data_IF_376941669316
#
_entry.id   IF_376941669316
#
_cell.length_a   1.000
_cell.length_b   1.000
_cell.length_c   1.000
_cell.angle_alpha   90.00
_cell.angle_beta   90.00
_cell.angle_gamma   90.00
#
_symmetry.space_group_name_H-M   'P 1'
#
loop_
_entity.id
_entity.type
_entity.pdbx_description
1 polymer ?
#
# COMPACT_ATOMS: atom_id res chain seq x y z
N UNK A 1 7.94 -0.58 16.25
CA UNK A 1 7.34 -1.13 17.84
C UNK A 1 8.43 -2.05 18.92
N UNK A 2 8.24 -2.97 18.13
CA UNK A 2 9.23 -4.23 18.10
C UNK A 2 10.88 -3.90 18.78
N UNK A 3 11.58 -3.51 18.24
CA UNK A 3 12.80 -2.65 18.21
C UNK A 3 12.63 -1.19 19.40
N UNK A 4 12.00 -0.34 19.30
CA UNK A 4 11.22 0.33 20.94
C UNK A 4 11.27 -0.14 21.96
N UNK A 5 10.35 -1.20 21.61
CA UNK A 5 9.98 -1.82 23.31
C UNK A 5 10.60 -3.32 22.83
N UNK A 6 11.86 -3.97 22.99
CA UNK A 6 12.32 -5.41 22.68
C UNK A 6 11.42 -6.38 23.60
N UNK A 7 11.17 -5.94 25.13
CA UNK A 7 10.31 -6.81 26.10
C UNK A 7 8.62 -6.57 26.29
N UNK A 8 8.47 -5.25 25.05
CA UNK A 8 6.87 -5.21 25.26
C UNK A 8 5.88 -6.29 24.71
N UNK A 9 4.68 -6.81 25.24
CA UNK A 9 4.13 -7.09 24.86
C UNK A 9 3.17 -6.69 23.85
N UNK A 10 3.00 -7.23 22.66
CA UNK A 10 2.48 -6.42 21.32
C UNK A 10 1.36 -7.29 20.80
N UNK A 11 -0.05 -6.21 21.65
CA UNK A 11 -1.22 -7.09 20.80
C UNK A 11 -1.86 -6.38 19.83
N UNK A 12 -2.16 -6.89 18.79
CA UNK A 12 -2.55 -6.65 17.47
C UNK A 12 -4.46 -6.22 17.18
N UNK A 13 -4.76 -5.01 17.04
CA UNK A 13 -6.11 -5.69 17.27
C UNK A 13 -6.18 -4.94 15.75
N UNK A 14 -7.31 -6.01 14.65
CA UNK A 14 -7.30 -6.26 13.25
C UNK A 14 -8.92 -6.70 12.99
N UNK A 15 -9.16 -6.09 12.07
CA UNK A 15 -10.70 -6.80 11.57
C UNK A 15 -10.76 -8.45 10.90
N UNK A 16 -11.47 -9.18 11.40
CA UNK A 16 -11.75 -10.68 11.61
C UNK A 16 -11.27 -10.94 10.00
N UNK A 17 -11.92 -10.26 9.07
CA UNK A 17 -11.73 -10.53 7.47
C UNK A 17 -10.79 -10.70 6.90
N UNK A 18 -9.36 -9.91 7.80
CA UNK A 18 -7.75 -10.14 7.59
C UNK A 18 -7.02 -10.57 8.08
N UNK A 19 -7.91 -11.60 9.24
CA UNK A 19 -6.75 -13.15 9.89
C UNK A 19 -5.66 -13.81 9.28
N UNK A 20 -6.14 -13.83 7.73
CA UNK A 20 -5.14 -14.57 7.07
C UNK A 20 -3.67 -13.81 6.46
N UNK A 21 -3.66 -12.57 7.03
CA UNK A 21 -2.10 -11.64 7.03
C UNK A 21 -1.51 -11.82 8.49
N UNK A 22 -2.23 -12.61 9.39
CA UNK A 22 -1.40 -13.02 10.80
C UNK A 22 0.47 -13.52 10.62
N UNK A 23 0.33 -14.69 9.40
CA UNK A 23 1.62 -15.15 9.25
C UNK A 23 3.06 -14.18 8.89
N UNK A 24 2.35 -12.61 8.67
CA UNK A 24 3.21 -11.84 8.62
C UNK A 24 3.68 -10.92 9.90
N UNK A 25 3.21 -11.19 10.70
CA UNK A 25 3.50 -10.68 12.06
C UNK A 25 4.37 -11.92 12.88
N UNK A 26 4.57 -13.15 12.39
CA UNK A 26 5.48 -14.30 12.94
C UNK A 26 6.49 -13.70 13.81
N UNK A 27 7.02 -13.82 15.21
CA UNK A 27 7.80 -13.16 15.83
C UNK A 27 7.50 -11.56 16.27
N UNK A 28 6.59 -10.69 15.61
CA UNK A 28 6.27 -9.40 16.22
C UNK A 28 5.07 -9.18 16.62
N UNK A 29 4.24 -9.75 16.49
CA UNK A 29 2.70 -9.92 17.43
C UNK A 29 2.92 -11.28 18.36
N UNK A 30 2.31 -10.62 19.34
CA UNK A 30 2.29 -12.09 21.20
C UNK A 30 0.63 -12.40 20.69
N UNK A 31 -0.05 -11.31 20.47
CA UNK A 31 -1.70 -11.70 20.50
C UNK A 31 -2.62 -10.86 19.46
N UNK A 32 -3.02 -11.79 19.04
CA UNK A 32 -4.30 -11.07 17.70
C UNK A 32 -5.68 -11.19 18.50
N UNK A 33 -6.32 -9.58 17.94
CA UNK A 33 -7.58 -9.47 18.75
C UNK A 33 -8.23 -8.97 17.37
N UNK A 34 -9.19 -9.72 17.27
CA UNK A 34 -10.03 -9.37 15.94
C UNK A 34 -11.60 -8.94 15.87
N UNK A 35 -11.64 -7.94 15.50
CA UNK A 35 -12.94 -6.62 15.12
C UNK A 35 -13.85 -7.13 14.27
N UNK A 36 -15.10 -8.01 14.71
CA UNK A 36 -16.30 -8.48 13.59
C UNK A 36 -16.59 -7.24 13.21
N UNK A 37 -15.85 -6.39 12.29
CA UNK A 37 -16.45 -5.15 11.82
C UNK A 37 -17.85 -5.57 11.05
N UNK A 38 -18.06 -6.77 10.14
CA UNK A 38 -18.97 -6.61 9.29
C UNK A 38 -20.38 -6.73 10.23
N UNK A 39 -20.28 -8.32 11.15
CA UNK A 39 -21.00 -8.68 12.21
C UNK A 39 -21.70 -7.06 12.79
N UNK A 40 -20.48 -6.57 13.44
CA UNK A 40 -21.77 -4.85 14.09
C UNK A 40 -21.83 -4.38 12.95
N UNK A 41 -21.90 -4.04 11.74
CA UNK A 41 -22.44 -3.21 10.74
C UNK A 41 -23.69 -3.80 10.29
N UNK A 42 -23.69 -5.77 9.90
CA UNK A 42 -24.93 -5.90 9.55
C UNK A 42 -25.78 -5.85 11.20
N UNK A 43 -25.73 -5.62 12.22
CA UNK A 43 -26.43 -5.31 13.07
C UNK A 43 -27.03 -4.39 13.68
N UNK A 44 -26.99 -2.83 13.33
CA UNK A 44 -27.01 -2.14 13.06
C UNK A 44 -28.30 -1.80 11.84
N UNK A 45 -28.69 -2.90 11.11
CA UNK A 45 -30.31 -2.52 10.24
C UNK A 45 -30.28 -4.03 9.50
N UNK A 46 -29.85 -5.16 9.87
CA UNK A 46 -30.36 -6.06 9.49
C UNK A 46 -31.53 -7.05 10.81
N UNK A 47 -32.40 -7.49 10.05
CA UNK A 47 -33.66 -7.60 11.01
C UNK A 47 -33.49 -8.82 12.06
N UNK A 48 -32.56 -10.14 11.39
CA UNK A 48 -32.25 -10.54 11.84
C UNK A 48 -31.45 -10.43 13.85
N UNK A 49 -30.70 -9.18 14.01
CA UNK A 49 -30.33 -8.65 15.12
C UNK A 49 -30.99 -7.90 15.79
N UNK A 50 -31.60 -7.86 16.98
CA UNK A 50 -32.13 -7.15 17.61
C UNK A 50 -31.43 -6.01 18.16
N UNK A 51 -31.62 -4.88 18.57
CA UNK A 51 -31.39 -3.31 18.48
C UNK A 51 -30.11 -3.22 19.77
N UNK A 52 -30.53 -4.10 20.50
CA UNK A 52 -29.11 -4.15 21.93
C UNK A 52 -28.25 -5.36 21.60
N UNK A 53 -27.82 -5.81 20.24
CA UNK A 53 -27.34 -6.90 20.44
C UNK A 53 -25.85 -6.24 19.71
N UNK A 54 -25.88 -5.31 19.10
CA UNK A 54 -24.57 -4.78 18.34
C UNK A 54 -23.78 -3.94 19.68
N UNK A 55 -24.63 -3.15 20.87
CA UNK A 55 -24.66 -2.86 21.90
C UNK A 55 -23.57 -3.39 23.19
N UNK A 56 -24.34 -4.95 23.05
CA UNK A 56 -23.93 -5.78 24.10
C UNK A 56 -22.89 -6.41 23.66
N UNK A 57 -22.88 -6.69 22.48
CA UNK A 57 -21.19 -7.42 22.33
C UNK A 57 -20.30 -6.55 22.09
N UNK A 58 -20.50 -5.46 21.60
CA UNK A 58 -19.23 -4.35 21.70
C UNK A 58 -18.72 -4.04 23.11
N UNK A 59 -19.73 -3.88 24.05
CA UNK A 59 -19.46 -3.74 25.32
C UNK A 59 -18.47 -5.10 25.70
N UNK A 60 -19.04 -6.39 25.59
CA UNK A 60 -18.22 -7.54 26.14
C UNK A 60 -16.89 -7.38 25.34
N UNK A 61 -16.92 -6.98 24.02
CA UNK A 61 -15.43 -7.06 23.83
C UNK A 61 -14.93 -5.98 23.83
N UNK A 62 -15.04 -4.85 24.34
CA UNK A 62 -14.10 -3.84 24.60
C UNK A 62 -13.81 -4.25 26.32
N UNK A 63 -14.78 -5.02 27.40
CA UNK A 63 -14.34 -5.53 28.56
C UNK A 63 -13.26 -6.39 28.00
N UNK A 64 -13.74 -7.06 27.29
CA UNK A 64 -12.63 -8.62 26.82
C UNK A 64 -11.08 -7.86 26.71
N UNK A 65 -11.19 -6.79 25.99
CA UNK A 65 -10.36 -5.93 25.41
C UNK A 65 -9.13 -5.68 26.58
N UNK A 66 -9.90 -5.20 27.34
CA UNK A 66 -9.45 -4.01 29.00
C UNK A 66 -9.36 -5.30 29.86
N UNK A 67 -9.43 -7.02 30.18
CA UNK A 67 -8.63 -7.69 30.87
C UNK A 67 -7.43 -7.74 30.87
N UNK A 68 -6.90 -7.01 29.81
CA UNK A 68 -5.01 -6.25 29.66
C UNK A 68 -5.15 -4.93 29.80
N UNK A 69 -4.31 -4.95 30.93
CA UNK A 69 -4.06 -3.60 31.09
C UNK A 69 -2.93 -2.68 29.88
N UNK A 70 -2.98 -2.10 29.40
CA UNK A 70 -2.14 -1.55 28.24
C UNK A 70 -1.31 -0.35 28.32
N UNK A 71 0.11 -0.91 28.47
CA UNK A 71 1.18 1.06 28.56
C UNK A 71 0.67 1.98 27.20
N UNK A 72 0.80 1.22 26.34
CA UNK A 72 0.28 2.81 25.05
C UNK A 72 -0.34 1.88 23.48
N UNK A 73 -1.71 2.29 23.76
CA UNK A 73 -2.27 2.07 22.46
C UNK A 73 -1.89 2.94 21.18
N UNK A 74 -1.36 2.64 20.06
CA UNK A 74 -1.84 3.05 18.95
C UNK A 74 -2.59 3.17 17.61
N UNK A 75 -3.41 4.06 17.48
CA UNK A 75 -4.46 3.61 16.37
C UNK A 75 -3.57 4.30 14.61
N UNK A 76 -3.68 3.17 13.70
CA UNK A 76 -3.22 3.20 12.68
C UNK A 76 -3.96 3.37 11.73
N UNK A 77 -5.83 3.55 11.87
CA UNK A 77 -6.87 3.55 11.02
C UNK A 77 -7.32 4.74 10.99
N UNK A 78 -6.90 5.95 12.09
CA UNK A 78 -7.16 7.22 12.18
C UNK A 78 -8.48 8.11 11.59
N UNK A 79 -9.75 6.81 11.35
CA UNK A 79 -11.31 7.36 11.47
C UNK A 79 -11.87 6.83 12.77
N UNK A 80 -13.10 7.80 12.66
CA UNK A 80 -14.16 7.91 13.65
C UNK A 80 -14.17 6.60 14.62
N UNK A 81 -14.60 5.76 13.86
CA UNK A 81 -14.67 3.94 14.63
C UNK A 81 -13.48 3.82 15.40
N UNK A 82 -12.28 4.11 14.91
CA UNK A 82 -10.72 3.57 15.81
C UNK A 82 -10.61 4.47 16.44
N UNK A 83 -11.20 5.50 16.35
CA UNK A 83 -10.90 6.74 17.63
C UNK A 83 -11.89 6.33 18.27
N UNK A 84 -13.15 5.69 18.40
CA UNK A 84 -13.66 5.44 19.50
C UNK A 84 -13.56 4.05 19.96
N UNK A 85 -12.96 3.26 19.04
CA UNK A 85 -12.11 1.93 19.86
C UNK A 85 -11.04 2.11 20.91
N UNK A 86 -10.04 3.16 20.22
CA UNK A 86 -8.82 3.37 20.80
C UNK A 86 -9.21 4.08 22.71
N UNK A 87 -10.24 4.77 22.47
CA UNK A 87 -10.89 5.74 23.75
C UNK A 87 -11.41 4.88 24.99
N UNK A 88 -12.22 3.41 24.02
CA UNK A 88 -12.38 2.56 25.09
C UNK A 88 -11.61 1.82 25.76
N UNK A 89 -10.14 1.05 25.01
CA UNK A 89 -9.37 0.86 25.57
C UNK A 89 -8.22 1.21 26.82
N UNK A 90 -8.90 0.25 27.94
CA UNK A 90 -7.99 1.16 28.76
C UNK A 90 -6.20 0.85 28.88
N UNK A 91 -5.36 2.34 28.70
CA UNK A 91 -4.25 2.53 28.65
C UNK A 91 -4.04 3.89 28.84
N UNK A 92 -2.50 3.91 29.01
CA UNK A 92 -2.27 5.07 30.04
C UNK A 92 -1.78 6.28 29.13
N UNK A 93 -1.29 5.79 28.07
CA UNK A 93 -1.08 6.25 26.67
C UNK A 93 -1.61 5.98 25.56
N UNK A 94 -2.06 6.78 24.41
CA UNK A 94 -2.60 6.99 23.48
C UNK A 94 -1.95 7.57 22.05
N UNK A 95 -1.52 7.24 21.16
CA UNK A 95 -0.65 7.50 19.86
C UNK A 95 -2.04 7.70 18.91
N UNK A 96 -1.62 8.84 18.21
CA UNK A 96 -2.88 8.68 16.71
C UNK A 96 -4.10 9.75 17.71
N UNK A 97 -4.94 9.03 16.44
CA UNK A 97 -6.61 9.99 17.34
C UNK A 97 -7.19 9.31 17.99
N UNK A 98 -7.66 9.46 19.13
CA UNK A 98 -8.89 8.76 20.03
C UNK A 98 -9.53 9.57 20.36
N UNK A 99 -10.85 9.19 20.97
CA UNK A 99 -12.34 10.00 21.63
C UNK A 99 -11.73 9.04 23.63
N UNK A 100 -12.59 10.49 23.74
CA UNK A 100 -12.87 10.58 25.52
C UNK A 100 -13.69 12.04 25.90
N UNK A 101 -14.97 11.10 26.29
CA UNK A 101 -15.84 11.90 27.15
C UNK A 101 -16.83 12.84 25.71
N UNK A 102 -16.74 12.03 24.60
CA UNK A 102 -17.46 12.57 23.09
C UNK A 102 -16.39 13.90 22.51
N UNK A 103 -15.06 13.55 23.17
CA UNK A 103 -14.53 14.78 22.77
C UNK A 103 -13.39 13.74 21.63
N UNK A 104 -12.71 14.33 20.73
CA UNK A 104 -11.55 13.71 19.85
C UNK A 104 -10.19 14.50 20.27
N UNK A 105 -9.27 13.84 20.24
CA UNK A 105 -8.06 13.98 20.50
C UNK A 105 -6.92 13.39 19.49
N UNK A 106 -5.73 13.99 19.58
CA UNK A 106 -4.60 13.36 18.97
C UNK A 106 -4.81 14.61 17.07
N UNK A 107 -5.76 14.86 16.76
CA UNK A 107 -5.96 15.69 16.01
C UNK A 107 -4.99 17.29 15.43
N UNK A 108 -4.52 17.65 16.44
CA UNK A 108 -2.97 18.60 16.15
C UNK A 108 -2.45 18.38 16.25
N UNK A 109 -1.81 16.86 15.72
CA UNK A 109 -0.56 17.01 15.54
C UNK A 109 -0.55 17.48 13.96
N UNK A 110 0.42 18.52 13.39
CA UNK A 110 0.95 18.51 12.39
C UNK A 110 0.67 17.90 11.06
N UNK A 111 1.26 16.70 11.27
CA UNK A 111 1.45 15.24 10.43
C UNK A 111 0.17 14.33 10.15
N UNK A 112 -0.64 14.42 11.84
CA UNK A 112 -1.83 13.94 11.43
C UNK A 112 -2.67 14.39 10.31
N UNK A 113 -2.58 15.72 10.65
CA UNK A 113 -3.55 16.95 9.84
C UNK A 113 -3.31 16.82 8.64
N UNK A 114 -1.80 16.94 8.17
CA UNK A 114 -1.49 16.66 6.59
C UNK A 114 -2.16 15.68 6.03
N UNK A 115 -1.41 14.42 7.13
CA UNK A 115 -1.69 13.10 5.92
C UNK A 115 -3.33 13.11 6.06
N UNK A 116 -4.12 13.16 6.74
CA UNK A 116 -5.89 13.22 6.44
C UNK A 116 -6.61 14.41 5.37
N UNK A 117 -5.65 15.56 4.99
CA UNK A 117 -5.64 15.84 4.21
C UNK A 117 -5.41 15.33 3.03
N UNK A 118 -4.42 14.67 2.78
CA UNK A 118 -3.66 14.26 1.96
C UNK A 118 -4.15 12.85 1.24
N UNK A 119 -4.81 12.35 2.08
CA UNK A 119 -5.78 11.05 1.74
C UNK A 119 -6.88 11.30 0.63
N UNK A 120 -6.92 10.21 -0.37
CA UNK A 120 -7.95 10.50 -1.48
C UNK A 120 -7.59 11.59 -1.97
N UNK A 121 -6.58 12.57 -2.31
CA UNK A 121 -6.54 13.89 -3.12
C UNK A 121 -5.33 12.73 -4.78
N UNK A 122 -5.96 13.68 -5.80
CA UNK A 122 -5.35 13.17 -7.12
C UNK A 122 -3.67 13.78 -7.16
N UNK A 123 -3.42 14.97 -6.39
CA UNK A 123 -2.14 15.65 -6.96
C UNK A 123 -1.37 15.17 -5.15
N UNK A 124 -0.71 14.32 -6.01
CA UNK A 124 0.45 13.82 -5.00
C UNK A 124 1.30 14.78 -4.48
N UNK A 125 1.51 15.50 -3.52
CA UNK A 125 2.66 15.83 -3.06
C UNK A 125 3.73 15.26 -2.74
N UNK A 126 4.11 14.11 -3.37
CA UNK A 126 5.54 13.23 -3.79
C UNK A 126 5.34 12.32 -2.05
N UNK A 127 4.36 11.77 -1.07
CA UNK A 127 4.33 11.07 -0.18
C UNK A 127 3.54 10.19 0.06
N UNK A 128 4.26 8.85 -0.04
CA UNK A 128 3.73 7.54 0.55
C UNK A 128 3.14 7.32 1.67
N UNK A 129 1.92 6.59 1.33
CA UNK A 129 0.61 6.65 2.75
C UNK A 129 2.21 6.22 4.23
N UNK A 130 2.09 5.05 3.72
CA UNK A 130 3.52 4.22 5.18
C UNK A 130 4.05 5.26 5.42
N UNK A 131 4.69 6.70 4.77
CA UNK A 131 5.54 7.58 5.22
C UNK A 131 4.98 8.44 6.16
N UNK A 132 3.96 8.61 5.71
CA UNK A 132 2.81 9.78 6.36
C UNK A 132 2.29 8.81 7.29
N UNK A 133 1.68 7.57 7.66
CA UNK A 133 1.39 7.20 9.04
C UNK A 133 2.56 6.76 9.64
N UNK A 134 3.56 6.52 9.35
CA UNK A 134 4.91 6.27 10.26
C UNK A 134 5.22 7.58 11.24
N UNK A 135 5.04 9.12 10.09
CA UNK A 135 5.51 10.52 10.33
C UNK A 135 4.36 10.86 11.52
N UNK A 136 3.22 10.69 11.13
CA UNK A 136 1.68 10.75 11.81
C UNK A 136 1.90 10.08 13.66
N UNK A 137 2.48 8.78 13.21
CA UNK A 137 2.50 8.17 14.66
C UNK A 137 3.71 7.87 15.28
N UNK A 138 4.74 8.88 15.17
CA UNK A 138 6.17 9.33 15.38
C UNK A 138 6.77 7.99 15.67
N UNK A 139 6.08 6.85 14.61
CA UNK A 139 7.34 5.69 14.45
C UNK A 139 8.48 6.00 13.66
N UNK A 140 9.92 5.95 14.40
CA UNK A 140 10.60 5.97 13.65
C UNK A 140 10.60 5.13 12.36
N UNK A 141 10.75 5.85 10.95
CA UNK A 141 11.12 5.18 9.50
C UNK A 141 12.29 4.42 9.71
N UNK A 142 12.97 3.36 9.54
CA UNK A 142 14.34 3.02 9.61
C UNK A 142 14.67 3.15 7.98
N UNK A 143 15.97 4.27 8.40
CA UNK A 143 16.55 5.15 6.77
C UNK A 143 17.93 4.36 6.91
N UNK A 144 17.39 3.04 5.80
CA UNK A 144 18.43 1.82 5.35
C UNK A 144 18.51 1.73 3.95
N UNK A 145 19.20 2.48 3.54
CA UNK A 145 19.42 1.61 2.13
C UNK A 145 19.82 0.41 2.54
N UNK A 146 18.45 -0.85 2.00
CA UNK A 146 18.53 -1.78 1.88
C UNK A 146 19.52 -2.12 0.54
N UNK A 147 20.64 -2.27 1.32
CA UNK A 147 21.68 -2.43 -0.41
C UNK A 147 20.88 -4.32 -1.00
N UNK A 148 20.33 -3.50 -1.89
CA UNK A 148 19.57 -4.50 -2.90
C UNK A 148 20.68 -5.85 -3.23
N UNK A 149 20.69 -6.47 -2.25
CA UNK A 149 21.54 -7.94 -2.57
C UNK A 149 21.09 -9.06 -4.02
N UNK A 150 20.80 -8.83 -5.44
CA UNK A 150 20.28 -9.67 -6.19
C UNK A 150 19.92 -10.98 -5.45
N UNK A 151 18.74 -11.30 -6.15
CA UNK A 151 18.54 -13.37 -5.46
C UNK A 151 19.46 -14.00 -6.56
N UNK A 152 20.17 -14.20 -6.19
CA UNK A 152 21.29 -15.05 -7.24
C UNK A 152 20.58 -16.35 -7.38
N UNK A 153 20.26 -17.15 -8.42
CA UNK A 153 19.93 -18.62 -8.89
C UNK A 153 17.94 -18.59 -8.57
N UNK A 154 17.44 -17.73 -8.29
CA UNK A 154 16.02 -17.50 -8.73
C UNK A 154 15.96 -17.52 -10.10
N UNK A 155 14.94 -18.56 -10.68
CA UNK A 155 14.53 -18.57 -12.20
C UNK A 155 13.16 -18.58 -12.33
N UNK A 156 12.64 -17.74 -11.71
CA UNK A 156 10.79 -17.68 -11.48
C UNK A 156 10.71 -16.26 -11.56
N UNK A 157 10.05 -15.93 -12.65
CA UNK A 157 9.29 -14.81 -13.13
C UNK A 157 7.56 -14.76 -12.70
N UNK A 158 7.37 -14.01 -11.65
CA UNK A 158 5.47 -13.88 -11.59
C UNK A 158 4.98 -13.08 -11.95
N UNK A 159 3.73 -13.13 -12.63
CA UNK A 159 2.78 -12.44 -13.42
C UNK A 159 1.53 -12.38 -12.67
N UNK A 160 0.61 -11.14 -12.14
CA UNK A 160 -0.09 -11.49 -11.41
C UNK A 160 -1.26 -10.17 -12.42
N UNK A 161 -2.24 -10.56 -12.93
CA UNK A 161 -2.49 -9.54 -13.96
C UNK A 161 -4.07 -9.31 -13.22
N UNK A 162 -4.24 -9.60 -12.11
CA UNK A 162 -6.09 -9.37 -11.94
C UNK A 162 -5.99 -8.29 -10.37
N UNK A 163 -6.82 -7.27 -10.32
CA UNK A 163 -6.97 -6.55 -9.18
C UNK A 163 -8.44 -6.42 -8.54
N UNK A 164 -8.59 -6.14 -7.66
CA UNK A 164 -9.64 -5.86 -7.44
C UNK A 164 -10.37 -4.74 -7.90
N UNK A 165 -10.15 -3.63 -8.76
CA UNK A 165 -10.68 -2.65 -9.71
C UNK A 165 -9.93 -3.51 -11.21
N UNK A 166 -11.12 -3.79 -12.00
CA UNK A 166 -11.11 -3.70 -13.45
C UNK A 166 -10.60 -3.35 -14.24
N UNK A 167 -10.60 -1.31 -13.91
CA UNK A 167 -9.63 -0.45 -14.11
C UNK A 167 -8.31 -0.12 -14.05
N UNK A 168 -7.52 -1.27 -13.45
CA UNK A 168 -6.27 -1.24 -13.02
C UNK A 168 -5.67 -1.76 -13.60
N UNK A 169 -6.67 -3.77 -14.17
CA UNK A 169 -5.67 -4.47 -14.64
C UNK A 169 -5.79 -4.10 -16.41
N UNK A 170 -4.47 -5.10 -16.70
CA UNK A 170 -3.72 -4.28 -18.31
C UNK A 170 -5.11 -5.82 -18.81
N UNK A 171 -4.82 -6.01 -19.91
CA UNK A 171 -5.16 -7.12 -20.92
C UNK A 171 -4.91 -8.48 -20.32
N UNK A 172 -5.44 -9.11 -20.58
CA UNK A 172 -5.01 -11.10 -20.01
C UNK A 172 -4.67 -11.43 -21.61
N UNK A 173 -5.19 -11.02 -22.70
CA UNK A 173 -4.20 -11.42 -24.09
C UNK A 173 -3.02 -10.68 -23.92
N UNK A 174 -2.81 -9.31 -23.60
CA UNK A 174 -1.64 -8.73 -23.76
C UNK A 174 -0.23 -9.55 -22.49
N UNK A 175 -1.12 -9.62 -21.50
CA UNK A 175 0.06 -10.83 -20.13
C UNK A 175 0.69 -12.34 -20.84
N UNK A 176 -0.66 -12.45 -21.67
CA UNK A 176 -0.37 -13.87 -22.11
C UNK A 176 0.43 -13.74 -23.45
N UNK A 177 0.54 -12.84 -24.00
CA UNK A 177 2.15 -12.24 -25.41
C UNK A 177 3.03 -12.01 -24.27
N UNK A 178 3.11 -11.38 -22.88
CA UNK A 178 4.32 -11.00 -22.26
C UNK A 178 5.13 -12.40 -22.19
N UNK A 179 3.77 -13.29 -21.44
CA UNK A 179 4.52 -14.66 -20.58
C UNK A 179 5.02 -15.20 -21.88
N UNK A 180 4.25 -15.26 -22.71
CA UNK A 180 5.05 -16.01 -24.17
C UNK A 180 6.38 -15.49 -24.46
N UNK A 181 6.25 -14.73 -24.26
CA UNK A 181 7.86 -14.00 -24.85
C UNK A 181 8.77 -13.71 -23.98
N UNK A 182 8.68 -14.02 -22.85
CA UNK A 182 9.64 -14.10 -22.02
C UNK A 182 10.09 -15.77 -21.90
N UNK A 183 9.19 -16.41 -22.08
CA UNK A 183 9.83 -17.98 -21.66
C UNK A 183 10.38 -18.32 -23.05
N UNK A 184 9.99 -17.74 -24.17
CA UNK A 184 10.61 -18.09 -25.53
C UNK A 184 12.10 -17.17 -25.44
N UNK A 185 11.88 -16.46 -25.09
CA UNK A 185 13.43 -15.50 -25.00
C UNK A 185 14.19 -15.26 -24.00
N UNK A 186 13.45 -15.81 -22.83
CA UNK A 186 15.22 -16.07 -21.58
C UNK A 186 15.00 -17.36 -20.65
N UNK A 187 15.96 -17.25 -19.95
CA UNK A 187 15.83 -19.05 -19.74
C UNK A 187 14.90 -19.03 -18.22
N UNK A 188 14.20 -18.39 -17.89
CA UNK A 188 13.43 -17.70 -16.82
C UNK A 188 11.91 -18.49 -16.83
N UNK A 189 11.32 -19.36 -16.10
CA UNK A 189 10.13 -20.11 -15.97
C UNK A 189 9.44 -19.06 -15.10
N UNK A 190 8.32 -18.52 -16.48
CA UNK A 190 7.33 -17.37 -15.48
C UNK A 190 6.21 -18.18 -15.60
N UNK A 191 5.16 -18.01 -14.25
CA UNK A 191 4.45 -18.24 -13.82
C UNK A 191 3.33 -17.12 -13.43
N UNK A 192 1.77 -17.82 -13.49
CA UNK A 192 0.53 -16.33 -13.53
C UNK A 192 0.28 -16.50 -12.18
N UNK A 193 0.39 -15.59 -11.28
CA UNK A 193 -0.15 -15.86 -9.76
C UNK A 193 -1.80 -15.11 -9.85
N UNK A 194 -2.07 -16.16 -9.35
CA UNK A 194 -3.90 -16.07 -9.08
C UNK A 194 -4.64 -16.65 -7.85
N UNK A 195 -5.73 -15.80 -7.69
CA UNK A 195 -6.19 -16.48 -5.65
C UNK A 195 -6.97 -17.92 -6.31
N UNK A 196 -7.70 -18.77 -5.81
CA UNK A 196 -8.44 -19.52 -5.77
C UNK A 196 -9.56 -19.34 -6.91
N UNK A 197 -10.16 -17.98 -6.04
CA UNK A 197 -11.67 -17.57 -6.76
C UNK A 197 -11.35 -16.84 -8.46
N UNK A 198 -10.10 -16.55 -8.90
CA UNK A 198 -9.72 -16.29 -9.73
C UNK A 198 -9.34 -17.08 -11.01
N UNK A 199 -9.34 -18.53 -10.23
CA UNK A 199 -8.77 -19.36 -11.47
C UNK A 199 -9.56 -19.97 -12.51
N UNK A 200 -10.63 -19.82 -12.62
CA UNK A 200 -11.60 -20.05 -13.65
C UNK A 200 -11.59 -19.09 -15.03
N UNK A 201 -11.13 -17.76 -14.39
CA UNK A 201 -11.13 -16.30 -15.24
C UNK A 201 -9.58 -16.66 -16.07
N UNK A 202 -8.61 -16.76 -15.04
CA UNK A 202 -7.28 -16.68 -15.94
C UNK A 202 -7.03 -18.23 -16.68
N UNK A 203 -7.64 -19.42 -16.37
CA UNK A 203 -7.97 -20.91 -17.22
C UNK A 203 -8.49 -20.47 -18.87
N UNK A 204 -9.22 -18.95 -18.79
CA UNK A 204 -9.59 -18.46 -19.87
C UNK A 204 -8.59 -18.18 -21.26
N UNK A 205 -7.51 -17.51 -20.75
CA UNK A 205 -6.24 -17.00 -21.43
C UNK A 205 -5.12 -17.87 -21.29
N UNK A 206 -4.83 -18.36 -20.35
CA UNK A 206 -3.08 -19.15 -19.57
C UNK A 206 -3.64 -20.53 -19.57
N UNK A 207 -2.56 -21.51 -20.04
CA UNK A 207 -2.78 -22.71 -19.85
C UNK A 207 -2.62 -23.13 -18.43
N UNK A 208 -3.06 -24.37 -17.73
CA UNK A 208 -2.93 -25.04 -16.07
C UNK A 208 -1.48 -24.90 -15.56
N UNK A 209 -0.70 -25.26 -16.77
CA UNK A 209 0.85 -25.36 -16.08
C UNK A 209 1.52 -24.07 -15.73
N UNK A 210 1.31 -23.32 -16.43
CA UNK A 210 1.72 -21.55 -16.23
C UNK A 210 1.00 -20.78 -14.92
N UNK A 211 -0.50 -21.74 -14.63
CA UNK A 211 -0.82 -20.88 -13.38
C UNK A 211 -0.37 -21.25 -11.92
N UNK A 212 -0.03 -20.69 -10.91
CA UNK A 212 -0.25 -20.79 -9.75
C UNK A 212 -0.67 -20.35 -8.91
N UNK A 213 -1.99 -20.73 -8.69
CA UNK A 213 -3.21 -20.58 -7.85
C UNK A 213 -3.01 -21.05 -6.45
N UNK A 214 -3.19 -19.95 -5.48
CA UNK A 214 -2.48 -19.98 -4.27
C UNK A 214 -3.21 -18.84 -2.75
N UNK A 215 -3.44 -18.97 -2.13
CA UNK A 215 -3.48 -18.35 -0.87
C UNK A 215 -3.03 -17.29 -0.64
N UNK A 216 -2.86 -16.09 0.04
CA UNK A 216 -2.47 -15.39 0.38
C UNK A 216 -0.67 -15.59 0.69
N UNK A 217 -0.75 -16.54 1.68
CA UNK A 217 0.12 -17.23 2.00
C UNK A 217 0.86 -18.04 1.33
N UNK A 218 0.42 -18.77 0.17
CA UNK A 218 1.34 -19.41 -0.42
C UNK A 218 1.87 -18.19 -1.81
N UNK A 219 1.13 -17.11 -1.76
CA UNK A 219 1.58 -15.98 -2.31
C UNK A 219 2.96 -15.45 -2.20
N UNK A 220 3.07 -15.25 -0.98
CA UNK A 220 4.02 -14.49 0.02
C UNK A 220 5.24 -15.95 -0.61
N UNK A 221 5.29 -17.53 -0.22
CA UNK A 221 6.23 -18.30 -0.15
C UNK A 221 6.77 -18.19 -1.69
N UNK A 222 5.77 -17.74 -3.12
CA UNK A 222 5.93 -18.09 -4.15
C UNK A 222 6.88 -16.41 -4.10
N UNK A 223 6.57 -15.19 -3.93
CA UNK A 223 7.23 -14.52 -3.96
C UNK A 223 8.33 -13.99 -3.39
N UNK A 224 9.02 -14.88 -2.85
CA UNK A 224 10.41 -15.18 -1.52
C UNK A 224 11.02 -16.15 -2.56
N UNK A 225 10.77 -16.91 -3.28
CA UNK A 225 11.29 -17.74 -4.86
C UNK A 225 11.81 -17.01 -6.08
N UNK A 226 10.45 -16.11 -5.96
CA UNK A 226 10.70 -15.40 -7.54
C UNK A 226 11.65 -14.04 -7.76
N UNK A 227 12.29 -14.17 -9.07
CA UNK A 227 13.51 -13.40 -9.42
C UNK A 227 12.46 -11.89 -10.05
N UNK A 228 11.12 -11.59 -9.85
CA UNK A 228 10.74 -10.77 -10.65
C UNK A 228 9.14 -10.96 -10.47
N UNK A 229 8.60 -9.95 -9.47
CA UNK A 229 7.09 -9.72 -10.03
C UNK A 229 6.85 -8.72 -10.84
N UNK A 230 5.59 -9.17 -12.00
CA UNK A 230 4.83 -8.35 -12.87
C UNK A 230 3.58 -8.16 -12.70
N UNK A 231 3.15 -6.88 -12.27
CA UNK A 231 1.59 -6.65 -11.49
C UNK A 231 1.08 -5.37 -11.49
N UNK A 232 -0.34 -5.09 -11.17
CA UNK A 232 -0.57 -4.29 -11.22
C UNK A 232 -0.70 -3.34 -9.77
N UNK A 233 -1.43 -2.21 -9.45
CA UNK A 233 -1.52 -2.21 -8.39
C UNK A 233 -2.59 -2.52 -6.84
N UNK A 234 -1.82 -3.54 -6.85
CA UNK A 234 -2.77 -4.63 -5.69
C UNK A 234 -2.00 -5.00 -4.37
N UNK A 235 -2.57 -5.70 -3.52
CA UNK A 235 -1.56 -6.06 -2.29
C UNK A 235 -0.34 -6.75 -2.56
N UNK A 236 -0.36 -7.58 -3.49
CA UNK A 236 0.77 -8.64 -3.36
C UNK A 236 1.91 -8.04 -3.92
N UNK A 237 1.79 -6.74 -4.77
CA UNK A 237 3.45 -5.72 -4.73
C UNK A 237 3.82 -5.13 -3.05
N UNK A 238 2.79 -5.47 -2.36
CA UNK A 238 3.53 -4.88 -1.21
C UNK A 238 4.05 -5.87 -0.42
N UNK A 239 3.16 -7.15 -0.59
CA UNK A 239 3.93 -8.43 -0.13
C UNK A 239 5.16 -8.78 -0.56
N UNK A 240 5.54 -8.32 -2.18
CA UNK A 240 6.50 -8.58 -2.82
C UNK A 240 7.74 -7.47 -1.94
N UNK A 241 7.36 -6.37 -2.12
CA UNK A 241 7.97 -5.76 -1.20
C UNK A 241 8.70 -5.78 0.15
N UNK A 242 8.24 -6.34 0.88
CA UNK A 242 9.12 -6.98 2.21
C UNK A 242 9.77 -7.78 2.38
N UNK A 243 9.63 -8.66 1.29
CA UNK A 243 11.06 -9.14 0.57
C UNK A 243 12.34 -8.86 -0.01
N UNK A 244 12.43 -7.63 -0.53
CA UNK A 244 12.92 -7.24 -1.32
C UNK A 244 12.76 -7.25 -2.88
N UNK A 245 11.79 -7.99 -3.28
CA UNK A 245 11.91 -8.28 -4.59
C UNK A 245 11.34 -7.67 -5.63
N UNK A 246 12.07 -7.40 -6.66
CA UNK A 246 12.35 -6.27 -7.77
C UNK A 246 10.58 -6.65 -8.47
N UNK A 247 10.02 -5.57 -8.53
CA UNK A 247 8.88 -5.21 -8.87
C UNK A 247 8.72 -4.21 -10.31
N UNK A 248 7.81 -4.86 -11.29
CA UNK A 248 7.47 -4.15 -12.68
C UNK A 248 5.90 -3.92 -11.74
N UNK A 249 5.88 -2.36 -11.69
CA UNK A 249 4.42 -2.26 -11.30
C UNK A 249 4.00 -1.45 -12.79
N UNK A 250 2.86 -1.97 -13.39
CA UNK A 250 1.93 -1.43 -14.27
C UNK A 250 0.74 -0.50 -13.93
N UNK A 251 0.98 0.63 -13.86
CA UNK A 251 0.32 1.38 -13.43
C UNK A 251 -1.05 2.46 -13.90
N UNK A 252 -2.30 1.65 -14.14
CA UNK A 252 -3.34 1.85 -15.22
C UNK A 252 -4.68 2.13 -13.76
N UNK A 253 -5.74 2.70 -14.70
CA UNK A 253 -7.05 3.51 -14.18
C UNK A 253 -6.72 4.23 -12.68
N UNK A 254 -6.93 3.89 -11.58
CA UNK A 254 -6.78 4.59 -9.90
C UNK A 254 -5.87 4.34 -9.82
N UNK A 255 -4.86 3.74 -10.15
CA UNK A 255 -2.97 3.88 -9.65
C UNK A 255 -2.85 5.03 -9.29
N UNK A 256 -2.74 5.35 -8.09
CA UNK A 256 -1.62 6.53 -7.78
C UNK A 256 0.04 6.44 -7.79
N UNK A 257 0.68 6.05 -8.56
CA UNK A 257 1.76 5.48 -7.88
C UNK A 257 2.81 6.03 -7.01
N UNK A 258 2.85 7.89 -7.13
CA UNK A 258 3.41 8.88 -5.92
C UNK A 258 2.52 8.71 -4.43
N UNK A 259 1.10 7.52 -4.57
CA UNK A 259 1.12 7.34 -3.05
C UNK A 259 1.34 6.41 -2.85
N UNK A 260 0.95 5.28 -3.25
CA UNK A 260 1.00 3.60 -2.95
C UNK A 260 1.96 2.68 -4.14
N UNK A 261 2.57 3.31 -4.69
CA UNK A 261 4.12 2.21 -5.45
C UNK A 261 4.75 1.50 -3.99
N UNK A 262 4.72 0.90 -4.53
CA UNK A 262 5.56 -0.90 -4.28
C UNK A 262 6.99 0.50 -3.19
N UNK A 263 6.50 0.23 -1.54
CA UNK A 263 7.58 0.62 -1.00
C UNK A 263 8.80 -0.18 -0.75
N UNK A 264 9.86 0.22 -2.01
CA UNK A 264 10.77 -0.53 -2.27
C UNK A 264 12.11 0.43 -2.99
N UNK A 265 13.21 -0.21 -3.32
CA UNK A 265 14.33 0.59 -3.83
C UNK A 265 14.64 0.45 -4.91
N UNK A 266 13.67 -1.06 -5.58
CA UNK A 266 14.84 -1.99 -6.48
C UNK A 266 13.40 -1.83 -7.83
N UNK A 267 12.29 -0.99 -7.39
CA UNK A 267 10.69 -1.38 -8.67
C UNK A 267 10.72 -0.47 -9.56
N UNK A 268 10.41 -0.73 -10.48
CA UNK A 268 10.31 0.18 -11.73
C UNK A 268 8.70 0.37 -12.13
N UNK A 269 8.09 1.73 -11.76
CA UNK A 269 6.44 1.74 -12.32
C UNK A 269 6.80 2.04 -13.86
N UNK A 270 5.65 1.62 -14.57
CA UNK A 270 5.19 2.08 -15.99
C UNK A 270 3.92 2.39 -16.07
N UNK A 271 3.89 3.66 -16.19
CA UNK A 271 2.20 4.31 -15.97
C UNK A 271 1.89 5.38 -17.56
N UNK A 272 1.20 4.75 -17.85
CA UNK A 272 0.71 5.59 -19.51
C UNK A 272 0.02 6.44 -19.15
N UNK A 273 1.00 7.82 -19.96
CA UNK A 273 0.28 9.20 -20.18
C UNK A 273 -1.18 9.22 -21.24
N UNK A 274 -1.90 9.36 -20.07
CA UNK A 274 -3.63 9.10 -20.19
C UNK A 274 -4.02 10.92 -20.07
N UNK A 275 -5.14 11.67 -20.49
CA UNK A 275 -5.38 12.83 -19.66
C UNK A 275 -6.55 12.43 -19.37
N UNK A 276 -6.98 11.32 -18.99
CA UNK A 276 -8.32 10.68 -18.30
C UNK A 276 -7.81 9.91 -16.76
N UNK A 277 -6.51 9.93 -16.82
CA UNK A 277 -5.98 9.17 -15.78
C UNK A 277 -4.99 10.28 -14.87
N UNK A 278 -4.88 9.60 -13.39
CA UNK A 278 -5.34 8.81 -12.74
C UNK A 278 -6.87 8.39 -12.18
N UNK A 279 -7.33 7.47 -12.42
CA UNK A 279 -9.11 7.85 -12.44
C UNK A 279 -9.35 7.54 -11.08
N UNK A 280 -10.25 8.49 -10.76
CA UNK A 280 -10.65 8.72 -9.45
C UNK A 280 -11.28 6.88 -8.64
N UNK A 281 -10.96 6.45 -7.64
CA UNK A 281 -11.12 5.39 -7.09
C UNK A 281 -12.39 4.20 -7.06
N UNK A 282 -13.41 4.91 -6.77
CA UNK A 282 -14.93 4.35 -6.70
C UNK A 282 -15.43 4.64 -7.51
N UNK A 283 -15.07 5.25 -8.54
CA UNK A 283 -16.25 5.20 -10.11
C UNK A 283 -15.35 4.53 -11.44
N UNK A 284 -16.21 4.08 -11.89
CA UNK A 284 -15.46 2.98 -13.37
C UNK A 284 -14.56 3.96 -13.78
N UNK A 285 -14.27 3.61 -14.88
CA UNK A 285 -13.47 4.15 -15.80
C UNK A 285 -14.18 4.73 -17.01
N UNK A 286 -13.76 5.80 -17.05
CA UNK A 286 -14.65 7.15 -17.76
C UNK A 286 -14.49 7.28 -19.16
N UNK A 287 -13.66 6.37 -20.03
CA UNK A 287 -13.61 6.07 -21.40
C UNK A 287 -13.87 5.09 -22.05
N UNK A 288 -14.68 4.82 -23.15
CA UNK A 288 -15.23 3.99 -24.09
C UNK A 288 -14.08 2.87 -24.22
N UNK A 289 -12.93 3.15 -24.44
CA UNK A 289 -11.97 1.85 -24.26
C UNK A 289 -10.83 2.48 -22.98
N UNK A 290 -10.26 1.18 -22.86
CA UNK A 290 -9.11 1.70 -21.97
C UNK A 290 -8.00 1.87 -22.04
N UNK A 291 -7.73 3.47 -22.52
CA UNK A 291 -7.09 3.58 -23.28
C UNK A 291 -5.66 4.15 -22.49
N UNK A 292 -5.56 3.52 -21.07
CA UNK A 292 -4.57 3.42 -20.28
C UNK A 292 -3.55 2.39 -20.74
N UNK A 293 -4.19 0.89 -20.52
CA UNK A 293 -3.81 -0.21 -20.76
C UNK A 293 -3.61 -0.30 -22.30
N UNK A 294 -4.04 0.10 -23.35
CA UNK A 294 -4.07 0.20 -24.98
C UNK A 294 -2.60 0.62 -25.13
N UNK A 295 -2.60 2.15 -24.75
CA UNK A 295 -1.31 2.63 -24.15
C UNK A 295 0.01 2.21 -24.25
N UNK A 296 -0.32 1.18 -23.06
CA UNK A 296 0.95 0.45 -22.32
C UNK A 296 1.47 -0.88 -23.22
N UNK A 297 2.27 -1.21 -24.59
CA UNK A 297 3.12 -2.00 -25.58
C UNK A 297 3.16 -3.34 -24.34
N UNK A 298 3.25 -4.22 -24.96
CA UNK A 298 3.59 -5.67 -24.70
C UNK A 298 4.94 -5.39 -24.52
N UNK A 299 5.86 -4.73 -25.59
CA UNK A 299 6.99 -4.48 -26.00
C UNK A 299 7.92 -3.92 -24.77
N UNK A 300 7.25 -2.69 -24.54
CA UNK A 300 7.49 -1.96 -22.89
C UNK A 300 7.53 -3.15 -22.13
N UNK A 301 6.88 -3.41 -21.90
CA UNK A 301 6.89 -4.62 -20.37
C UNK A 301 7.75 -5.17 -20.68
N UNK A 302 8.05 -6.20 -21.44
CA UNK A 302 8.90 -7.16 -21.79
C UNK A 302 10.20 -6.95 -21.65
N UNK A 303 10.35 -5.37 -22.40
CA UNK A 303 12.25 -4.97 -22.38
C UNK A 303 12.39 -4.25 -21.16
N UNK A 304 11.23 -3.40 -19.79
CA UNK A 304 11.58 -3.46 -18.47
C UNK A 304 11.86 -4.42 -17.80
N UNK A 305 11.04 -5.75 -18.09
CA UNK A 305 11.37 -6.67 -17.35
C UNK A 305 12.54 -7.64 -17.22
N UNK A 306 13.25 -7.43 -18.53
CA UNK A 306 15.12 -7.81 -19.06
C UNK A 306 15.63 -6.78 -18.22
N UNK A 307 15.21 -6.05 -18.51
CA UNK A 307 16.26 -4.78 -17.55
C UNK A 307 16.56 -4.99 -16.11
N UNK A 308 14.99 -5.25 -14.99
CA UNK A 308 14.79 -5.51 -13.87
C UNK A 308 15.43 -6.97 -13.70
N UNK A 309 15.66 -7.83 -14.88
CA UNK A 309 16.04 -9.33 -14.24
C UNK A 309 17.78 -9.07 -14.84
N UNK A 310 18.48 -7.79 -15.10
CA UNK A 310 19.69 -7.67 -15.87
C UNK A 310 20.06 -8.23 -16.85
N UNK A 311 19.54 -8.59 -17.79
CA UNK A 311 19.62 -9.66 -18.96
C UNK A 311 20.06 -8.53 -20.30
N UNK A 312 19.59 -7.23 -19.51
CA UNK A 312 20.28 -6.18 -20.76
C UNK A 312 21.11 -5.36 -19.72
N UNK A 313 21.76 -4.31 -19.92
CA UNK A 313 22.19 -3.14 -19.62
C UNK A 313 21.78 -1.63 -20.20
N UNK A 314 21.11 -1.57 -20.57
CA UNK A 314 20.62 0.27 -20.98
C UNK A 314 20.67 0.74 -20.01
N UNK A 315 21.10 2.31 -20.57
CA UNK A 315 20.38 3.25 -19.31
C UNK A 315 19.29 3.27 -19.31
N UNK A 316 18.23 3.56 -18.01
CA UNK A 316 16.86 3.50 -17.87
C UNK A 316 16.32 4.72 -19.15
N UNK A 317 17.05 5.63 -18.90
CA UNK A 317 17.10 7.32 -19.67
C UNK A 317 17.05 6.86 -20.80
N UNK A 318 17.82 6.19 -21.42
CA UNK A 318 17.43 5.65 -23.29
C UNK A 318 16.04 4.48 -23.05
N UNK A 319 15.51 3.61 -22.43
CA UNK A 319 14.38 3.15 -22.49
C UNK A 319 13.31 3.55 -22.33
N UNK A 320 13.35 5.07 -21.34
CA UNK A 320 11.94 5.84 -21.13
C UNK A 320 12.37 7.53 -22.43
N UNK A 321 13.20 6.97 -22.80
CA UNK A 321 13.00 8.28 -24.32
C UNK A 321 12.45 7.33 -25.60
N UNK A 322 13.04 6.10 -25.78
CA UNK A 322 12.38 5.32 -26.69
C UNK A 322 10.53 4.85 -26.22
N UNK A 323 9.92 5.18 -25.06
CA UNK A 323 8.77 4.64 -24.88
C UNK A 323 8.46 6.28 -24.50
N UNK A 324 8.17 7.18 -25.05
CA UNK A 324 7.58 8.60 -24.56
C UNK A 324 5.91 8.25 -23.98
N UNK A 325 5.26 8.05 -24.74
CA UNK A 325 4.06 7.42 -23.99
C UNK A 325 3.82 6.90 -22.52
N UNK A 326 4.96 6.85 -22.00
CA UNK A 326 4.59 6.24 -20.52
C UNK A 326 5.56 7.10 -19.67
N UNK A 327 5.12 7.19 -18.25
CA UNK A 327 6.12 7.66 -17.56
C UNK A 327 7.09 6.59 -17.04
N UNK A 328 8.07 6.50 -16.83
CA UNK A 328 8.60 5.54 -16.25
C UNK A 328 9.26 5.91 -15.12
N UNK A 329 8.98 5.68 -13.57
CA UNK A 329 9.37 5.61 -12.43
C UNK A 329 9.89 4.57 -11.67
N UNK A 330 11.70 5.04 -11.05
CA UNK A 330 12.32 3.73 -10.55
C UNK A 330 11.97 4.53 -8.84
N UNK A 331 11.83 3.38 -8.19
CA UNK A 331 11.17 3.74 -6.81
C UNK A 331 12.86 3.48 -5.91
N UNK A 332 13.08 4.75 -4.59
CA UNK A 332 14.04 5.08 -4.03
C UNK A 332 13.73 5.29 -2.84
N UNK A 333 14.75 4.90 -1.64
CA UNK A 333 14.13 5.68 -0.63
C UNK A 333 15.77 6.32 -0.31
N UNK A 334 15.63 7.84 0.20
CA UNK A 334 16.77 8.17 0.36
C UNK A 334 16.87 8.82 1.38
N UNK A 335 17.91 8.99 2.01
CA UNK A 335 18.06 9.45 3.05
C UNK A 335 17.34 11.06 3.88
N UNK A 336 16.67 11.18 4.97
CA UNK A 336 15.90 11.92 5.89
C UNK A 336 14.43 12.10 4.69
N UNK A 337 14.89 12.16 3.51
CA UNK A 337 13.40 12.14 2.25
C UNK A 337 12.48 11.05 2.06
N UNK A 338 12.98 9.66 2.75
CA UNK A 338 12.04 8.94 2.61
C UNK A 338 11.69 8.26 1.39
N UNK A 339 10.95 7.37 1.28
CA UNK A 339 10.80 6.76 -0.51
C UNK A 339 9.92 8.33 -1.12
N UNK A 340 10.38 7.59 -2.29
CA UNK A 340 10.38 8.83 -3.67
C UNK A 340 10.54 7.92 -5.14
N UNK A 341 10.24 8.56 -5.09
CA UNK A 341 10.36 8.20 -7.30
C UNK A 341 11.67 8.93 -8.14
N UNK A 342 12.38 8.51 -8.70
CA UNK A 342 12.79 8.76 -9.91
C UNK A 342 12.39 9.35 -10.88
N UNK A 343 11.98 10.00 -11.75
CA UNK A 343 11.65 10.22 -12.96
C UNK A 343 12.49 10.21 -14.27
N UNK A 344 12.53 9.10 -14.60
CA UNK A 344 13.37 9.14 -16.05
C UNK A 344 12.81 9.56 -17.56
N UNK A 345 12.02 9.69 -17.41
CA UNK A 345 11.44 10.71 -18.42
C UNK A 345 11.43 11.93 -18.57
N UNK A 346 12.33 12.11 -19.23
CA UNK A 346 12.69 13.62 -20.10
C UNK A 346 11.47 14.67 -19.59
N UNK A 347 10.13 14.32 -20.69
CA UNK A 347 9.07 15.21 -20.37
C UNK A 347 8.17 15.63 -19.44
N UNK A 348 8.57 14.65 -18.05
CA UNK A 348 7.94 14.91 -17.02
C UNK A 348 8.64 15.64 -15.66
N UNK A 349 10.01 15.34 -16.21
CA UNK A 349 11.52 15.22 -15.40
C UNK A 349 10.87 16.68 -14.51
N UNK A 350 10.79 17.73 -14.93
CA UNK A 350 10.64 19.20 -14.21
C UNK A 350 9.21 19.02 -13.27
N UNK A 351 8.52 18.66 -13.76
CA UNK A 351 7.11 18.40 -13.07
C UNK A 351 7.31 17.05 -12.03
N UNK A 352 7.96 16.42 -11.70
CA UNK A 352 8.57 15.44 -10.85
C UNK A 352 9.68 16.12 -10.08
N UNK A 353 10.69 16.64 -10.61
CA UNK A 353 11.37 17.85 -9.33
C UNK A 353 10.32 18.21 -8.61
N UNK A 354 9.96 19.58 -9.26
CA UNK A 354 8.56 20.45 -8.19
C UNK A 354 8.21 19.46 -7.46
N UNK A 355 7.59 18.28 -7.60
CA UNK A 355 6.46 17.70 -6.40
C UNK A 355 7.95 16.88 -5.50
N UNK A 356 9.35 16.99 -6.03
CA UNK A 356 10.50 16.58 -5.00
C UNK A 356 10.75 17.97 -3.87
N UNK A 357 10.90 19.15 -4.60
CA UNK A 357 10.89 19.85 -4.05
C UNK A 357 9.60 20.60 -2.68
N UNK A 358 8.54 20.68 -3.68
CA UNK A 358 7.43 20.73 -2.68
C UNK A 358 7.53 19.69 -1.12
N UNK A 359 7.96 18.19 -1.44
CA UNK A 359 7.80 17.62 -0.12
C UNK A 359 8.57 18.04 0.85
N UNK A 360 9.92 18.41 0.41
CA UNK A 360 10.81 18.29 1.24
C UNK A 360 10.76 20.02 2.24
N UNK A 361 10.05 20.88 1.27
CA UNK A 361 9.72 22.43 1.93
C UNK A 361 8.52 21.70 3.20
N UNK A 362 7.54 20.99 2.89
CA UNK A 362 6.51 20.37 3.37
C UNK A 362 7.12 19.61 4.96
N UNK A 363 8.16 18.96 4.44
CA UNK A 363 9.10 18.17 6.02
C UNK A 363 9.38 19.38 6.70
N UNK A 364 10.20 20.09 5.97
CA UNK A 364 10.64 20.85 7.17
C UNK A 364 10.00 21.71 7.95
N UNK A 365 8.73 22.72 7.33
CA UNK A 365 7.76 23.11 7.66
C UNK A 365 7.01 22.57 9.26
N UNK A 366 6.51 21.29 8.55
CA UNK A 366 5.80 20.21 9.81
C UNK A 366 6.51 20.16 10.72
N UNK A 367 7.59 19.64 10.51
CA UNK A 367 9.09 19.21 11.50
C UNK A 367 8.87 20.31 12.69
N UNK A 368 9.17 21.26 12.08
CA UNK A 368 9.05 23.00 12.84
C UNK A 368 8.11 23.19 13.81
N UNK A 369 7.06 23.28 13.18
CA UNK A 369 5.79 22.72 14.07
C UNK A 369 5.28 21.77 14.95
N UNK A 370 5.82 20.69 14.59
CA UNK A 370 6.27 19.94 15.44
C UNK A 370 6.62 20.05 16.93
N UNK A 371 8.18 20.37 16.68
CA UNK A 371 8.81 20.89 17.86
C UNK A 371 8.51 22.15 18.61
N UNK A 372 8.11 23.00 17.69
CA UNK A 372 7.04 23.84 18.64
C UNK A 372 5.81 23.41 19.47
N UNK A 373 5.47 22.78 18.84
CA UNK A 373 3.83 21.99 19.64
C UNK A 373 4.26 21.61 21.27
N UNK A 374 5.41 20.67 20.70
CA UNK A 374 6.11 19.81 22.06
C UNK A 374 6.39 20.75 23.23
N UNK A 375 6.91 21.95 22.51
CA UNK A 375 7.31 23.13 23.46
C UNK A 375 6.11 23.89 24.38
N UNK A 376 4.67 23.56 23.48
CA UNK A 376 3.42 24.32 24.11
C UNK A 376 2.76 23.10 24.53
N UNK A 377 2.55 22.12 24.71
CA UNK A 377 2.20 20.43 24.84
C UNK A 377 1.66 21.17 26.13
N UNK A 378 1.05 22.01 27.23
CA UNK A 378 0.38 22.02 28.35
C UNK A 378 -1.30 22.35 28.01
N UNK A 379 -1.56 22.86 27.03
CA UNK A 379 -2.79 23.47 26.50
C UNK A 379 -3.92 22.64 25.77
N UNK A 380 -4.50 21.86 26.27
CA UNK A 380 -6.03 20.80 25.17
C UNK A 380 -6.61 21.62 24.68
N UNK A 381 -6.76 21.42 23.40
CA UNK A 381 -7.80 22.21 22.05
C UNK A 381 -8.22 21.22 21.93
N UNK A 382 -9.34 21.12 21.69
CA UNK A 382 -10.31 20.04 20.94
C UNK A 382 -10.78 20.97 19.70
N UNK A 383 -11.34 19.87 18.60
CA UNK A 383 -11.63 19.95 17.20
C UNK A 383 -12.51 19.00 16.64
N UNK A 384 -13.26 19.06 15.61
CA UNK A 384 -14.02 18.47 15.24
C UNK A 384 -13.71 17.91 14.27
N UNK A 385 -14.07 16.48 13.70
CA UNK A 385 -13.61 15.55 12.47
C UNK A 385 -14.59 15.77 11.70
N UNK A 386 -13.83 16.13 10.39
CA UNK A 386 -14.79 16.76 8.70
C UNK A 386 -15.32 15.50 8.61
N UNK A 387 -16.41 15.31 7.96
CA UNK A 387 -17.90 14.54 7.28
C UNK A 387 -17.01 13.80 6.71
N UNK A 388 -16.40 14.18 5.81
CA UNK A 388 -16.06 14.18 4.15
C UNK A 388 -14.69 12.83 4.30
N UNK A 389 -14.05 12.20 4.98
CA UNK A 389 -12.98 11.50 5.19
C UNK A 389 -13.08 9.91 5.04
N UNK A 390 -14.18 9.55 5.10
CA UNK A 390 -14.38 7.78 5.58
C UNK A 390 -15.79 7.43 4.66
N UNK A 391 -15.07 6.60 3.66
CA UNK A 391 -15.66 5.92 2.63
C UNK A 391 -14.76 5.73 1.09
N UNK A 392 -13.62 5.48 1.88
CA UNK A 392 -12.79 4.10 0.74
C UNK A 392 -12.05 2.95 2.02
N UNK A 393 -12.34 2.30 2.79
CA UNK A 393 -11.72 1.32 2.94
C UNK A 393 -12.55 -0.46 2.27
#
# INVERSE_FOLDING_TARGET
MRKMHPQGEIHLLVNKQFSQVEFLFAGLVDKFIYFDREAFQKSCGEKEYNILWGFKHLREFVEGVNQNSYDTVYNFTHNRLTAHLSGLISAQKRVGIYSQNGAFYGLTSPWIQFFNNYFGRREAAGFHYTELLAKALDIPLEQGAIQWRRPSGKKTVLIQPLTSDAKKNWDLQKYKNLLETLQQKTSYQVQVLGAPFEKERLLQHFSEENLLICDFQGAEAALKNAALLITGDTSIKHLAALHDLPILELALGSSQPLQVGAYSNNSVILQSRVSCGPCPHSEKCSQVSHRCGEQLPVTAAYEAARMLLNLDRPAWESYAQKYVELNVLKTEIRHLMGWTVQCLSVAQKNQFDEVIQAKTMIVEELNRRTESSKGVANEQRTRKLSVSGAEAS
#
